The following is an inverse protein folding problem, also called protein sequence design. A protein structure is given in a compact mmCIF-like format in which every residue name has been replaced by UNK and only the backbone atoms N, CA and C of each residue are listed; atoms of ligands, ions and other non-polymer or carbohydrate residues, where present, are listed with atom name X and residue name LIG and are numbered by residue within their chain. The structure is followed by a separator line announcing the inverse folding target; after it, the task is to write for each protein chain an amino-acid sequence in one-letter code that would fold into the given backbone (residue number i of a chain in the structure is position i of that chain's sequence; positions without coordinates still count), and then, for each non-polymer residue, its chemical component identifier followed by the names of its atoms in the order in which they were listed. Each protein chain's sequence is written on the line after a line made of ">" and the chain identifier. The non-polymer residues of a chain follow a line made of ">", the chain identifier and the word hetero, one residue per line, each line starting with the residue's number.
data_IF_175450380402
#
_entry.id   IF_175450380402
#
_cell.length_a   1.000
_cell.length_b   1.000
_cell.length_c   1.000
_cell.angle_alpha   90.00
_cell.angle_beta   90.00
_cell.angle_gamma   90.00
#
_symmetry.space_group_name_H-M   'P 1'
#
loop_
_entity.id
_entity.type
_entity.pdbx_description
1 polymer ?
#
# COMPACT_ATOMS: atom_id res chain seq x y z
N UNK A 1 -9.23 9.24 17.28
CA UNK A 1 -8.44 10.03 16.24
C UNK A 1 -9.05 9.79 14.71
N UNK A 2 -9.68 11.11 14.03
CA UNK A 2 -10.22 10.50 12.75
C UNK A 2 -9.27 9.97 12.15
N UNK A 3 -9.58 9.05 11.08
CA UNK A 3 -8.77 7.93 10.14
C UNK A 3 -9.08 9.76 8.86
N UNK A 4 -8.11 9.52 8.32
CA UNK A 4 -8.05 10.55 7.24
C UNK A 4 -8.97 9.92 5.90
N UNK A 5 -10.05 8.58 6.46
CA UNK A 5 -9.79 8.23 5.24
C UNK A 5 -11.54 7.39 5.62
N UNK A 6 -12.31 6.96 4.91
CA UNK A 6 -13.62 6.33 5.36
C UNK A 6 -13.60 4.73 5.02
N UNK A 7 -15.02 3.77 5.25
CA UNK A 7 -15.08 2.72 5.19
C UNK A 7 -15.00 2.44 3.57
N UNK A 8 -15.56 3.53 2.94
CA UNK A 8 -15.15 3.04 1.04
C UNK A 8 -13.57 2.70 0.94
N UNK A 9 -13.03 3.85 1.46
CA UNK A 9 -11.33 4.04 1.40
C UNK A 9 -10.88 2.76 1.89
N UNK A 10 -11.56 2.41 2.65
CA UNK A 10 -10.61 1.01 3.26
C UNK A 10 -11.33 -0.06 2.32
N UNK A 11 -12.50 -0.10 1.82
CA UNK A 11 -12.94 -1.39 0.80
C UNK A 11 -11.98 -1.16 -0.23
N UNK A 12 -11.79 -0.14 -0.84
CA UNK A 12 -10.57 0.31 -2.23
C UNK A 12 -8.68 -0.63 -2.07
N UNK A 13 -8.48 -0.12 -0.49
CA UNK A 13 -7.54 -0.24 -0.58
C UNK A 13 -7.22 -2.11 -0.01
N UNK A 14 -8.53 -2.59 0.47
CA UNK A 14 -8.16 -4.02 0.85
C UNK A 14 -8.27 -4.71 -0.69
N UNK A 15 -9.05 -4.28 -1.44
CA UNK A 15 -9.01 -4.74 -3.12
C UNK A 15 -7.77 -4.54 -3.14
N UNK A 16 -7.19 -3.04 -3.59
CA UNK A 16 -5.83 -3.22 -3.84
C UNK A 16 -4.72 -3.79 -3.42
N UNK A 17 -4.92 -4.20 -1.99
CA UNK A 17 -4.00 -5.23 -1.10
C UNK A 17 -3.93 -6.41 -2.01
N UNK A 18 -5.55 -6.87 -2.20
CA UNK A 18 -5.30 -8.01 -2.60
C UNK A 18 -4.91 -8.06 -4.17
N UNK A 19 -4.92 -7.23 -5.03
CA UNK A 19 -4.49 -7.13 -6.39
C UNK A 19 -4.76 -5.39 -6.68
N UNK A 20 -3.02 -5.26 -7.13
CA UNK A 20 -2.92 -4.02 -7.27
C UNK A 20 -3.36 -3.60 -8.33
N UNK A 21 -3.79 -4.80 -9.38
CA UNK A 21 -4.26 -3.97 -11.30
C UNK A 21 -5.23 -4.43 -11.32
N UNK A 22 -5.60 -4.34 -10.56
CA UNK A 22 -7.63 -4.22 -10.40
C UNK A 22 -7.91 -3.15 -11.02
N UNK A 23 -8.93 -2.98 -11.65
CA UNK A 23 -9.38 -2.04 -12.99
C UNK A 23 -10.11 -1.12 -12.18
N UNK A 24 -10.33 -0.20 -12.81
CA UNK A 24 -11.27 0.77 -11.83
C UNK A 24 -12.69 0.75 -11.95
N UNK A 25 -12.83 0.24 -13.31
CA UNK A 25 -14.30 -0.65 -13.80
C UNK A 25 -14.88 -2.20 -12.64
N UNK A 26 -13.56 -2.36 -12.32
CA UNK A 26 -14.00 -3.76 -11.23
C UNK A 26 -13.98 -3.23 -9.81
N UNK A 27 -13.18 -2.07 -9.62
CA UNK A 27 -13.19 -1.88 -7.93
C UNK A 27 -14.95 -0.79 -8.01
N UNK A 28 -15.18 0.22 -8.77
CA UNK A 28 -16.37 0.61 -8.62
C UNK A 28 -17.78 -0.63 -8.70
N UNK A 29 -17.11 -1.23 -9.44
CA UNK A 29 -18.58 -2.36 -8.90
C UNK A 29 -18.61 -3.03 -7.76
N UNK A 30 -17.37 -3.43 -7.05
CA UNK A 30 -17.26 -3.79 -6.30
C UNK A 30 -17.24 -2.96 -4.84
N UNK A 31 -17.66 -1.46 -4.90
CA UNK A 31 -18.23 -0.73 -3.98
C UNK A 31 -19.39 0.37 -4.34
N UNK A 32 -19.64 -0.34 -4.92
CA UNK A 32 -21.05 0.16 -5.78
C UNK A 32 -20.92 2.10 -5.76
N UNK A 33 -19.83 2.48 -6.43
CA UNK A 33 -19.93 3.72 -7.21
C UNK A 33 -19.55 3.77 -8.50
N UNK A 34 -18.93 5.02 -8.89
CA UNK A 34 -18.84 5.77 -9.99
C UNK A 34 -17.45 5.33 -10.45
N UNK A 35 -17.06 5.23 -11.47
CA UNK A 35 -15.45 4.89 -11.81
C UNK A 35 -14.52 6.42 -11.37
N UNK A 36 -15.20 7.44 -12.16
CA UNK A 36 -14.73 9.04 -11.56
C UNK A 36 -14.77 8.99 -10.07
N UNK A 37 -15.71 8.59 -8.91
CA UNK A 37 -15.53 8.92 -7.65
C UNK A 37 -14.42 7.55 -7.21
N UNK A 38 -14.65 6.67 -7.95
CA UNK A 38 -13.59 5.31 -7.54
C UNK A 38 -11.71 6.25 -7.58
N UNK A 39 -12.27 6.65 -8.68
CA UNK A 39 -10.58 7.76 -9.35
C UNK A 39 -10.16 8.33 -8.39
N UNK A 40 -10.90 9.88 -7.87
CA UNK A 40 -10.66 10.28 -7.40
C UNK A 40 -9.90 10.09 -5.65
N UNK A 41 -10.93 9.02 -5.25
CA UNK A 41 -10.52 8.53 -4.44
C UNK A 41 -9.29 8.08 -3.66
N UNK A 42 -8.62 7.07 -4.87
CA UNK A 42 -7.70 6.11 -4.90
C UNK A 42 -6.58 7.63 -4.78
N UNK A 43 -6.52 8.52 -6.03
CA UNK A 43 -5.69 9.66 -5.99
C UNK A 43 -5.89 10.80 -4.51
N UNK A 44 -6.93 10.51 -3.51
CA UNK A 44 -6.63 11.28 -2.37
C UNK A 44 -6.15 10.15 -1.65
N UNK A 45 -6.33 9.08 -1.88
CA UNK A 45 -5.21 8.13 -0.64
C UNK A 45 -3.51 8.18 -0.94
N UNK A 46 -3.59 8.37 -2.26
CA UNK A 46 -2.05 8.59 -3.02
C UNK A 46 -1.25 9.67 -2.55
N UNK A 47 -2.11 10.63 -2.67
CA UNK A 47 -1.88 12.27 -2.36
C UNK A 47 -1.42 12.67 -0.89
N UNK A 48 -2.29 11.79 -0.17
CA UNK A 48 -2.42 11.87 1.56
C UNK A 48 -1.00 10.71 1.89
N UNK A 49 -0.20 10.28 1.03
CA UNK A 49 0.66 9.04 1.44
C UNK A 49 0.01 8.00 1.97
N UNK A 50 -1.07 7.94 1.65
CA UNK A 50 -1.94 6.13 3.06
C UNK A 50 -1.46 5.15 1.76
N UNK A 51 -1.79 5.38 0.58
CA UNK A 51 -1.21 4.73 -0.71
C UNK A 51 0.00 4.94 -1.08
N UNK A 52 1.07 4.51 -0.85
CA UNK A 52 3.16 4.74 -1.16
C UNK A 52 3.21 4.30 -1.86
N UNK A 53 2.43 3.33 -2.80
CA UNK A 53 3.15 3.03 -3.91
C UNK A 53 2.54 2.22 -4.55
N UNK A 54 2.65 1.52 -5.62
CA UNK A 54 2.33 -0.04 -6.49
C UNK A 54 3.57 -0.76 -6.58
N UNK A 55 3.59 -2.10 -6.10
CA UNK A 55 4.89 -2.84 -5.98
C UNK A 55 4.32 -3.88 -6.89
N UNK A 56 5.50 -4.50 -8.02
CA UNK A 56 5.34 -5.89 -7.85
C UNK A 56 6.31 -6.91 -6.85
N UNK A 57 5.57 -7.90 -6.49
CA UNK A 57 6.23 -8.75 -5.44
C UNK A 57 6.53 -10.18 -6.36
N UNK A 58 8.04 -10.20 -6.20
CA UNK A 58 8.91 -11.04 -6.88
C UNK A 58 9.64 -12.48 -6.18
N UNK A 59 9.18 -13.78 -6.71
CA UNK A 59 9.61 -14.77 -6.01
C UNK A 59 11.60 -14.33 -6.09
N UNK A 60 11.92 -14.17 -5.04
CA UNK A 60 13.26 -13.58 -4.58
C UNK A 60 13.64 -14.98 -5.04
N UNK A 61 13.39 -16.06 -4.23
CA UNK A 61 14.30 -17.58 -4.64
C UNK A 61 14.92 -17.92 -5.99
N UNK A 62 13.52 -17.72 -6.94
CA UNK A 62 13.31 -17.70 -8.26
C UNK A 62 14.65 -16.59 -8.98
N UNK A 63 14.99 -15.84 -8.44
CA UNK A 63 15.95 -14.37 -8.55
C UNK A 63 17.32 -14.52 -8.07
N UNK A 64 17.31 -15.92 -7.37
CA UNK A 64 18.76 -16.13 -6.65
C UNK A 64 18.79 -15.34 -5.81
N UNK A 65 17.90 -14.74 -4.85
CA UNK A 65 17.74 -13.84 -4.26
C UNK A 65 17.53 -14.15 -2.56
N UNK A 66 17.60 -15.66 -2.36
CA UNK A 66 16.81 -16.58 -1.39
C UNK A 66 17.20 -16.05 -0.50
N UNK A 67 18.42 -15.68 0.16
CA UNK A 67 18.44 -15.21 1.51
C UNK A 67 17.55 -14.17 1.85
N UNK A 68 16.91 -13.85 3.43
CA UNK A 68 17.09 -12.86 4.08
C UNK A 68 17.20 -13.03 5.23
N UNK A 69 17.62 -12.34 5.66
CA UNK A 69 18.62 -11.92 7.25
C UNK A 69 17.59 -10.91 8.09
N UNK A 70 17.39 -11.00 9.18
CA UNK A 70 17.56 -10.26 10.47
C UNK A 70 18.80 -9.88 11.10
N UNK A 71 19.00 -8.40 11.09
CA UNK A 71 19.77 -7.95 12.36
C UNK A 71 19.34 -7.36 13.21
N UNK A 72 19.67 -7.94 14.78
CA UNK A 72 19.05 -7.04 15.93
C UNK A 72 20.41 -6.06 16.08
N UNK A 73 19.59 -4.67 15.94
CA UNK A 73 20.69 -3.65 16.24
C UNK A 73 20.02 -3.38 18.05
N UNK A 74 21.55 -3.64 19.04
CA UNK A 74 20.84 -2.49 20.16
C UNK A 74 22.04 -1.49 20.17
N UNK A 75 21.26 -0.62 20.36
CA UNK A 75 22.00 1.11 20.23
C UNK A 75 21.23 1.80 21.61
N UNK A 76 22.56 2.57 22.26
CA UNK A 76 21.72 3.73 22.80
C UNK A 76 21.65 4.97 22.30
N UNK A 77 21.88 5.12 21.16
CA UNK A 77 22.09 6.08 20.35
C UNK A 77 20.76 6.26 18.80
N UNK A 78 20.05 6.07 19.18
CA UNK A 78 18.67 5.87 18.13
C UNK A 78 18.94 6.77 16.76
N UNK A 79 19.21 7.97 17.32
CA UNK A 79 18.83 9.16 16.40
C UNK A 79 20.01 8.60 15.30
N UNK A 80 21.18 8.45 15.73
CA UNK A 80 22.83 8.26 14.51
C UNK A 80 22.16 7.10 13.69
N UNK A 81 20.97 6.08 14.47
CA UNK A 81 21.15 4.74 13.47
C UNK A 81 19.82 5.21 12.45
N UNK A 82 18.65 6.11 12.93
CA UNK A 82 17.71 6.42 12.08
C UNK A 82 17.90 7.17 11.09
N UNK A 83 19.08 8.21 10.65
CA UNK A 83 19.62 8.99 9.82
C UNK A 83 20.23 8.24 8.67
N UNK A 84 20.91 6.91 9.14
CA UNK A 84 21.99 6.47 8.13
C UNK A 84 20.55 5.40 7.45
#
# INVERSE_FOLDING_TARGET
>A
MENGFDDIDQKIMKLLQHNARMSISQISKEVSMSQPSVKERMIKLEEKNIISGYTAEFNLRNLNRGTTTFILLKTERCQEVVDF
#
